data_IF_722219095305
#
_entry.id   IF_722219095305
#
_cell.length_a   1.000
_cell.length_b   1.000
_cell.length_c   1.000
_cell.angle_alpha   90.00
_cell.angle_beta   90.00
_cell.angle_gamma   90.00
#
_symmetry.space_group_name_H-M   'P 1'
#
loop_
_entity.id
_entity.type
_entity.pdbx_description
1 polymer ?
#
# COMPACT_ATOMS: atom_id res chain seq x y z
N UNK A 1 11.66 -4.81 2.38
CA UNK A 1 11.57 -5.84 1.50
C UNK A 1 12.39 -5.42 0.33
N UNK A 2 13.10 -4.46 0.14
CA UNK A 2 13.91 -3.37 -0.79
C UNK A 2 15.14 -4.15 -1.07
N UNK A 3 16.16 -4.47 -0.27
CA UNK A 3 17.75 -5.08 -0.39
C UNK A 3 17.81 -6.68 -0.64
N UNK A 4 16.31 -7.44 -0.15
CA UNK A 4 16.41 -8.52 0.59
C UNK A 4 16.03 -9.37 -1.10
N UNK A 5 14.93 -8.71 -1.60
CA UNK A 5 14.21 -9.04 -2.74
C UNK A 5 15.53 -9.15 -4.01
N UNK A 6 16.19 -8.40 -4.37
CA UNK A 6 17.22 -8.42 -5.71
C UNK A 6 18.59 -9.62 -5.49
N UNK A 7 18.19 -10.06 -4.29
CA UNK A 7 19.66 -11.45 -3.87
C UNK A 7 19.01 -12.52 -3.60
N UNK A 8 17.58 -12.04 -3.69
CA UNK A 8 16.98 -13.58 -3.42
C UNK A 8 17.08 -14.25 -1.74
N UNK A 9 17.18 -13.50 -0.77
CA UNK A 9 17.56 -13.88 0.07
C UNK A 9 16.21 -13.92 1.39
N UNK A 10 16.24 -15.15 1.14
CA UNK A 10 14.63 -15.04 2.56
C UNK A 10 14.84 -14.62 3.65
N UNK A 11 13.56 -13.90 4.13
CA UNK A 11 13.52 -13.22 5.09
C UNK A 11 12.29 -13.89 6.41
N UNK A 12 13.00 -14.62 7.56
CA UNK A 12 12.50 -15.19 8.19
C UNK A 12 11.87 -14.29 9.61
N UNK A 13 10.46 -14.04 9.74
CA UNK A 13 10.78 -13.75 11.04
C UNK A 13 9.82 -14.93 11.79
N UNK A 14 10.09 -14.74 13.48
CA UNK A 14 10.02 -15.35 14.19
C UNK A 14 9.78 -14.49 15.57
N UNK A 15 9.10 -15.37 16.69
CA UNK A 15 8.88 -15.23 17.69
C UNK A 15 9.88 -14.80 18.59
N UNK A 16 10.50 -13.75 19.43
CA UNK A 16 11.34 -13.90 20.73
C UNK A 16 10.95 -14.40 21.72
N UNK A 17 9.69 -14.14 21.95
CA UNK A 17 8.92 -15.01 22.96
C UNK A 17 8.92 -16.54 23.24
N UNK A 18 8.96 -17.29 21.84
CA UNK A 18 8.77 -18.77 21.58
C UNK A 18 9.85 -18.97 20.20
N UNK A 19 11.11 -18.61 20.74
CA UNK A 19 12.28 -19.41 19.27
C UNK A 19 11.92 -20.28 18.49
N UNK A 20 11.60 -21.63 19.10
CA UNK A 20 11.77 -22.65 18.63
C UNK A 20 10.36 -22.84 17.41
N UNK A 21 8.86 -21.81 17.66
CA UNK A 21 8.28 -21.93 16.71
C UNK A 21 9.06 -21.68 15.28
N UNK A 22 7.63 -22.05 14.16
CA UNK A 22 8.51 -22.20 12.66
C UNK A 22 8.45 -20.43 12.46
N UNK A 23 7.64 -19.81 12.62
CA UNK A 23 7.31 -18.54 12.17
C UNK A 23 7.02 -18.20 10.97
N UNK A 24 7.13 -16.98 10.28
CA UNK A 24 6.75 -17.00 8.74
C UNK A 24 7.60 -16.66 7.89
N UNK A 25 8.38 -17.41 6.81
CA UNK A 25 9.29 -17.25 5.74
C UNK A 25 8.63 -16.68 4.55
N UNK A 26 9.24 -15.80 3.98
CA UNK A 26 8.91 -14.97 3.37
C UNK A 26 10.34 -15.11 1.98
N UNK A 27 9.71 -15.67 1.05
CA UNK A 27 10.87 -16.27 -0.13
C UNK A 27 10.61 -15.91 -1.42
N UNK A 28 10.61 -16.28 -2.55
CA UNK A 28 10.31 -15.99 -3.83
C UNK A 28 9.95 -17.09 -4.47
N UNK A 29 9.58 -18.16 -3.39
CA UNK A 29 8.67 -19.40 -4.12
C UNK A 29 7.64 -18.72 -3.41
N UNK A 30 6.80 -18.81 -4.54
CA UNK A 30 5.06 -19.08 -4.79
C UNK A 30 4.45 -20.10 -4.53
N UNK A 31 3.59 -20.47 -3.72
CA UNK A 31 2.96 -21.37 -3.39
C UNK A 31 1.32 -21.03 -3.86
N UNK A 32 1.60 -21.89 -5.19
CA UNK A 32 -0.47 -22.00 -5.71
C UNK A 32 -1.06 -22.27 -4.80
N UNK A 33 -1.73 -21.79 -4.37
CA UNK A 33 -2.75 -22.49 -3.45
C UNK A 33 -4.22 -22.04 -3.45
N UNK A 34 -5.39 -22.45 -3.08
CA UNK A 34 -6.66 -22.23 -3.97
C UNK A 34 -7.42 -21.21 -3.18
N UNK A 35 -6.93 -21.31 -2.15
CA UNK A 35 -7.69 -19.65 -1.42
C UNK A 35 -6.42 -18.51 -1.65
N UNK A 36 -7.66 -17.34 -2.54
CA UNK A 36 -7.37 -16.44 -2.91
C UNK A 36 -7.06 -15.16 -1.95
N UNK A 37 -7.46 -15.38 -0.83
CA UNK A 37 -7.09 -14.59 0.45
C UNK A 37 -6.11 -14.85 1.15
N UNK A 38 -4.99 -14.31 1.72
CA UNK A 38 -3.87 -14.49 2.13
C UNK A 38 -3.55 -14.32 3.64
N UNK A 39 -4.13 -12.73 3.74
CA UNK A 39 -4.20 -11.90 4.80
C UNK A 39 -5.15 -10.79 4.48
N UNK A 40 -5.32 -10.06 5.97
CA UNK A 40 -6.64 -9.02 6.03
C UNK A 40 -5.76 -8.16 7.15
N UNK A 41 -5.47 -6.80 6.43
CA UNK A 41 -4.81 -5.54 7.43
C UNK A 41 -5.92 -4.67 7.56
N UNK A 42 -5.60 -3.61 8.78
CA UNK A 42 -6.43 -2.74 8.87
C UNK A 42 -5.91 -1.41 9.07
N UNK A 43 -6.25 -0.46 8.84
CA UNK A 43 -5.32 1.01 8.76
C UNK A 43 -6.39 2.16 9.63
N UNK A 44 -6.63 2.21 10.87
CA UNK A 44 -7.09 3.20 11.87
C UNK A 44 -7.89 4.33 11.60
N UNK A 45 -6.07 5.15 11.21
CA UNK A 45 -5.62 6.16 11.39
C UNK A 45 -5.84 6.96 9.91
N UNK A 46 -6.79 7.13 9.20
CA UNK A 46 -6.86 7.16 7.82
C UNK A 46 -8.38 8.70 7.77
N UNK A 47 -7.83 9.68 7.07
CA UNK A 47 -8.92 10.59 6.54
C UNK A 47 -9.09 10.29 5.05
N UNK A 48 -10.36 9.98 4.49
CA UNK A 48 -10.75 10.57 3.49
C UNK A 48 -11.70 11.32 3.31
N UNK A 49 -11.14 11.99 1.98
CA UNK A 49 -11.85 12.81 1.44
C UNK A 49 -12.16 13.08 -0.11
N UNK A 50 -12.74 13.93 -0.27
CA UNK A 50 -13.56 13.37 -1.78
C UNK A 50 -13.58 15.23 -2.67
N UNK A 51 -12.47 15.54 -3.73
CA UNK A 51 -12.75 16.72 -3.98
C UNK A 51 -13.63 16.59 -5.56
N UNK A 52 -14.68 17.00 -5.60
CA UNK A 52 -15.42 17.70 -6.46
C UNK A 52 -15.46 18.72 -7.02
N UNK A 53 -15.77 19.23 -8.08
CA UNK A 53 -15.96 20.50 -8.87
C UNK A 53 -16.00 20.03 -10.58
N UNK A 54 -16.93 21.04 -11.13
CA UNK A 54 -16.67 21.49 -12.63
C UNK A 54 -15.58 21.37 -13.76
N UNK A 55 -14.02 21.91 -12.87
CA UNK A 55 -12.80 21.85 -13.38
C UNK A 55 -12.62 20.53 -12.93
N UNK A 56 -13.01 19.41 -12.08
CA UNK A 56 -12.79 17.81 -12.10
C UNK A 56 -12.97 16.62 -13.28
N UNK A 57 -14.09 17.22 -14.57
CA UNK A 57 -14.14 16.71 -15.51
C UNK A 57 -13.69 17.60 -16.44
N UNK A 58 -12.81 17.57 -17.33
CA UNK A 58 -12.79 18.31 -18.71
C UNK A 58 -11.43 19.64 -18.56
N UNK A 59 -10.59 19.18 -17.36
CA UNK A 59 -9.48 20.32 -17.41
C UNK A 59 -8.32 19.39 -17.39
N UNK A 60 -7.40 19.51 -17.91
CA UNK A 60 -6.04 18.78 -17.70
C UNK A 60 -5.22 19.05 -16.39
N UNK A 61 -4.96 18.76 -15.70
CA UNK A 61 -3.75 19.00 -14.99
C UNK A 61 -4.57 19.41 -13.23
N UNK A 62 -6.10 19.19 -13.11
CA UNK A 62 -6.79 19.55 -11.88
C UNK A 62 -5.73 18.30 -10.64
N UNK A 63 -5.72 17.33 -11.31
CA UNK A 63 -5.22 16.27 -10.45
C UNK A 63 -4.07 16.36 -10.00
N UNK A 64 -2.76 17.23 -10.83
CA UNK A 64 -1.59 17.38 -10.58
C UNK A 64 -1.96 18.54 -9.37
N UNK A 65 -2.59 19.43 -10.07
CA UNK A 65 -3.33 20.86 -8.69
C UNK A 65 -3.01 20.41 -7.39
N UNK A 66 -4.36 19.07 -6.99
CA UNK A 66 -4.46 18.54 -5.79
C UNK A 66 -3.59 18.08 -5.13
N UNK A 67 -2.91 17.07 -6.11
CA UNK A 67 -1.69 16.88 -4.98
C UNK A 67 -0.38 17.56 -4.66
N UNK A 68 0.01 18.43 -5.75
CA UNK A 68 0.85 19.30 -5.72
C UNK A 68 0.52 20.10 -4.13
N UNK A 69 -0.65 20.85 -3.74
CA UNK A 69 -1.29 21.54 -2.62
C UNK A 69 -0.86 20.19 -1.64
N UNK A 70 -1.14 19.16 -2.03
CA UNK A 70 -1.19 18.12 -0.72
C UNK A 70 0.51 17.97 -0.18
N UNK A 71 1.09 17.64 -1.32
CA UNK A 71 2.72 17.47 -1.59
C UNK A 71 3.39 19.02 -0.69
N UNK A 72 3.18 19.83 -0.97
CA UNK A 72 3.42 21.32 -0.71
C UNK A 72 3.23 21.34 1.12
N UNK A 73 2.15 20.73 1.22
CA UNK A 73 1.53 20.90 2.62
C UNK A 73 1.87 19.64 3.74
N UNK A 74 2.75 18.55 2.84
CA UNK A 74 4.01 17.66 3.84
C UNK A 74 2.46 16.44 4.08
N UNK A 75 1.64 16.21 3.39
CA UNK A 75 0.61 15.23 3.17
C UNK A 75 0.47 14.26 2.27
N UNK A 76 0.83 13.18 3.07
CA UNK A 76 1.06 11.71 2.11
C UNK A 76 -0.34 11.13 2.29
N UNK A 77 -0.46 10.70 0.54
CA UNK A 77 -1.57 9.75 0.00
C UNK A 77 -1.31 8.62 -0.14
N UNK A 78 -2.14 7.63 0.42
CA UNK A 78 -2.08 5.86 0.42
C UNK A 78 -3.05 5.67 -0.66
N UNK A 79 -4.03 6.38 -1.14
CA UNK A 79 -5.18 5.58 -1.70
C UNK A 79 -5.84 6.46 -2.74
N UNK A 80 -5.59 6.69 -3.78
CA UNK A 80 -6.04 7.62 -4.83
C UNK A 80 -7.44 7.10 -5.41
N UNK A 81 -8.69 7.20 -5.61
CA UNK A 81 -10.12 6.86 -6.28
C UNK A 81 -10.14 7.90 -7.18
N UNK A 82 -10.42 8.01 -8.16
CA UNK A 82 -10.90 8.84 -9.89
C UNK A 82 -12.43 8.27 -10.31
N UNK A 83 -12.90 8.73 -10.19
CA UNK A 83 -14.44 8.77 -10.27
C UNK A 83 -14.32 10.26 -11.35
N UNK A 84 -14.30 10.09 -13.10
CA UNK A 84 -14.76 11.21 -14.04
C UNK A 84 -16.63 11.02 -13.76
N UNK A 85 -17.14 11.75 -13.15
CA UNK A 85 -18.71 11.75 -13.14
C UNK A 85 -18.66 12.99 -14.09
#
# INVERSE_FOLDING_TARGET
MGPLLPQNIPCVIKNTGNPSAPGSIIDGNVKSESLQVKGITNLDNLAMFNVSGPGMQGMVGMASRVFSAMSGAGISVIFNYSVFV
#
